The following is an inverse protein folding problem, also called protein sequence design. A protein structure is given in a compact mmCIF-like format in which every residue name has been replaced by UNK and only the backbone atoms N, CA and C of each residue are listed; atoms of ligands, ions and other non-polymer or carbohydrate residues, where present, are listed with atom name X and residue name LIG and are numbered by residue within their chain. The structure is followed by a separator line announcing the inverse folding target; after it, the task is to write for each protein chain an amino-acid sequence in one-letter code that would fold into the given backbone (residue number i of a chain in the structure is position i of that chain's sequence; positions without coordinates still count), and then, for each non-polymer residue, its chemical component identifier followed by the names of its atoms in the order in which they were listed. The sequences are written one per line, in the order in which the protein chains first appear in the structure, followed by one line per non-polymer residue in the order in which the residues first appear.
data_IF_166583187302
#
_entry.id   IF_166583187302
#
_cell.length_a   1.000
_cell.length_b   1.000
_cell.length_c   1.000
_cell.angle_alpha   90.00
_cell.angle_beta   90.00
_cell.angle_gamma   90.00
#
_symmetry.space_group_name_H-M   'P 1'
#
loop_
_entity.id
_entity.type
_entity.pdbx_description
1 polymer ?
#
# COMPACT_ATOMS: atom_id res chain seq x y z
N UNK A 1 -2.04 -40.19 17.25
CA UNK A 1 -1.02 -39.68 15.98
C UNK A 1 -0.95 -38.55 15.89
N UNK A 2 0.60 -37.81 16.05
CA UNK A 2 0.69 -36.61 15.67
C UNK A 2 1.10 -37.01 14.02
N UNK A 3 0.22 -36.35 13.30
CA UNK A 3 0.45 -36.12 11.79
C UNK A 3 1.88 -35.15 11.89
N UNK A 4 2.46 -35.23 11.61
CA UNK A 4 3.74 -34.75 11.43
C UNK A 4 3.37 -33.84 9.66
N UNK A 5 2.90 -32.80 9.27
CA UNK A 5 2.82 -32.40 8.37
C UNK A 5 4.27 -31.69 8.05
N UNK A 6 4.94 -32.38 6.92
CA UNK A 6 6.48 -31.93 6.58
C UNK A 6 5.27 -30.64 5.53
N UNK A 7 5.58 -29.44 5.93
CA UNK A 7 5.06 -28.69 5.52
C UNK A 7 5.74 -27.94 4.43
N UNK A 8 5.63 -28.04 3.26
CA UNK A 8 6.36 -27.82 1.94
C UNK A 8 7.05 -25.98 2.93
N UNK A 9 8.21 -25.49 2.54
CA UNK A 9 8.51 -24.45 2.96
C UNK A 9 7.75 -23.22 1.87
N UNK A 10 7.13 -22.03 2.08
CA UNK A 10 6.31 -21.57 1.37
C UNK A 10 6.95 -20.23 0.53
N UNK A 11 8.10 -20.87 0.22
CA UNK A 11 8.73 -20.42 -0.94
C UNK A 11 9.28 -21.53 -1.87
N UNK A 12 8.91 -22.90 -1.50
CA UNK A 12 9.33 -23.62 -1.98
C UNK A 12 9.05 -23.56 -3.96
N UNK A 13 9.91 -23.79 -4.09
CA UNK A 13 10.14 -24.03 -5.74
C UNK A 13 10.52 -22.18 -6.84
N UNK A 14 10.69 -21.72 -5.65
CA UNK A 14 10.77 -20.06 -6.09
C UNK A 14 12.44 -19.28 -5.51
N UNK A 15 13.10 -18.69 -6.68
CA UNK A 15 14.40 -18.41 -6.62
C UNK A 15 13.87 -16.72 -5.63
N UNK A 16 14.56 -17.02 -4.11
CA UNK A 16 14.55 -15.61 -3.34
C UNK A 16 15.74 -14.40 -4.12
N UNK A 17 14.99 -13.32 -4.12
CA UNK A 17 15.42 -12.04 -4.57
C UNK A 17 16.47 -11.09 -3.55
N UNK A 18 17.74 -11.01 -3.61
CA UNK A 18 18.32 -10.49 -2.81
C UNK A 18 18.42 -9.25 -2.87
N UNK A 19 17.65 -8.22 -3.55
CA UNK A 19 17.29 -6.95 -3.66
C UNK A 19 16.65 -6.27 -5.17
N UNK A 20 15.47 -6.10 -4.28
CA UNK A 20 14.66 -5.53 -5.79
C UNK A 20 15.22 -4.42 -6.46
N UNK A 21 14.58 -3.97 -7.78
CA UNK A 21 14.57 -2.63 -8.27
C UNK A 21 14.93 -1.41 -7.86
N UNK A 22 15.39 -0.22 -8.00
CA UNK A 22 15.15 0.99 -7.48
C UNK A 22 14.18 1.84 -7.78
N UNK A 23 13.31 2.87 -6.81
CA UNK A 23 12.18 3.88 -7.08
C UNK A 23 12.33 4.45 -8.95
N UNK A 24 13.56 4.42 -9.62
CA UNK A 24 13.49 5.12 -10.62
C UNK A 24 13.20 3.99 -11.64
N UNK A 25 14.01 3.25 -11.17
CA UNK A 25 14.04 1.59 -12.69
C UNK A 25 11.64 0.97 -12.36
N UNK A 26 11.49 1.14 -11.23
CA UNK A 26 10.35 1.14 -10.48
C UNK A 26 8.84 1.98 -11.35
N UNK A 27 9.59 2.96 -11.83
CA UNK A 27 8.68 4.35 -11.97
C UNK A 27 8.83 4.25 -13.84
N UNK A 28 9.82 3.43 -14.86
CA UNK A 28 9.75 3.57 -15.80
C UNK A 28 8.57 2.75 -16.63
N UNK A 29 8.15 3.70 -17.74
CA UNK A 29 7.11 3.06 -18.07
C UNK A 29 7.41 1.91 -18.65
N UNK A 30 6.58 0.40 -18.56
CA UNK A 30 6.78 -0.78 -19.53
C UNK A 30 7.03 -0.85 -21.02
N UNK A 31 8.85 -1.05 -21.35
CA UNK A 31 8.46 -1.51 -22.82
C UNK A 31 7.99 -2.85 -22.92
N UNK A 32 7.07 -2.52 -24.13
CA UNK A 32 5.97 -3.49 -24.75
C UNK A 32 6.45 -5.11 -23.92
N UNK A 33 5.84 -6.01 -23.13
CA UNK A 33 6.15 -7.66 -23.15
C UNK A 33 6.04 -8.72 -24.22
N UNK A 34 6.98 -9.27 -24.73
CA UNK A 34 6.66 -10.54 -25.75
C UNK A 34 6.31 -11.73 -24.52
N UNK A 35 4.94 -12.16 -25.76
CA UNK A 35 3.96 -13.08 -25.26
C UNK A 35 4.10 -14.22 -24.93
N UNK A 36 3.95 -14.70 -23.76
CA UNK A 36 3.24 -16.12 -23.34
C UNK A 36 3.44 -16.62 -22.15
N UNK A 37 3.31 -16.05 -21.21
CA UNK A 37 2.78 -16.29 -19.65
C UNK A 37 2.09 -15.32 -19.44
N UNK A 38 1.32 -15.16 -18.12
CA UNK A 38 0.57 -14.41 -17.52
C UNK A 38 1.92 -13.32 -17.33
N UNK A 39 1.61 -11.90 -18.01
CA UNK A 39 2.26 -10.60 -17.82
C UNK A 39 2.63 -9.89 -16.43
N UNK A 40 1.23 -10.44 -15.44
CA UNK A 40 1.35 -9.99 -14.49
C UNK A 40 1.80 -11.70 -13.03
N UNK A 41 2.90 -11.03 -12.52
CA UNK A 41 2.80 -11.92 -11.78
C UNK A 41 1.96 -12.39 -10.06
N UNK A 42 1.20 -11.88 -10.22
CA UNK A 42 0.09 -11.42 -8.89
C UNK A 42 -1.45 -11.43 -9.56
N UNK A 43 -1.07 -12.17 -10.76
CA UNK A 43 -2.63 -12.02 -11.58
C UNK A 43 -3.38 -12.39 -10.37
N UNK A 44 -4.50 -11.74 -10.61
CA UNK A 44 -6.42 -11.67 -9.55
C UNK A 44 -7.32 -10.49 -10.95
N UNK A 45 -8.06 -10.93 -10.98
CA UNK A 45 -9.13 -9.93 -11.64
C UNK A 45 -10.50 -9.37 -10.57
N UNK A 46 -11.12 -8.25 -10.47
CA UNK A 46 -12.42 -7.78 -9.77
C UNK A 46 -13.70 -8.48 -11.08
N UNK A 47 -14.20 -8.93 -9.70
CA UNK A 47 -15.19 -9.87 -9.86
C UNK A 47 -16.25 -8.72 -10.66
N UNK A 48 -17.78 -8.62 -11.57
CA UNK A 48 -18.56 -7.98 -11.94
C UNK A 48 -19.51 -7.58 -10.22
N UNK A 49 -19.23 -8.86 -9.34
CA UNK A 49 -19.79 -8.51 -8.25
C UNK A 49 -18.45 -8.39 -6.69
N UNK A 50 -17.86 -7.41 -6.66
CA UNK A 50 -16.87 -7.37 -5.51
C UNK A 50 -17.67 -7.84 -4.01
N UNK A 51 -16.73 -8.82 -3.41
CA UNK A 51 -17.62 -9.63 -2.70
C UNK A 51 -17.14 -8.82 -0.94
N UNK A 52 -16.47 -7.65 -1.22
CA UNK A 52 -16.01 -7.20 -0.10
C UNK A 52 -16.11 -5.43 -0.37
N UNK A 53 -16.28 -4.62 0.70
CA UNK A 53 -16.15 -3.33 0.49
C UNK A 53 -14.53 -2.52 -0.05
N UNK A 54 -13.68 -3.19 0.73
CA UNK A 54 -12.59 -3.37 0.05
C UNK A 54 -11.91 -3.06 -1.48
N UNK A 55 -12.49 -4.21 -1.96
CA UNK A 55 -12.28 -4.97 -2.89
C UNK A 55 -13.19 -3.99 -3.76
N UNK A 56 -14.57 -3.36 -3.75
CA UNK A 56 -14.42 -2.04 -4.13
C UNK A 56 -13.72 -1.08 -4.14
N UNK A 57 -13.75 -0.47 -3.23
CA UNK A 57 -12.74 0.04 -3.07
C UNK A 57 -11.59 0.32 -3.85
N UNK A 58 -10.99 -0.78 -3.94
CA UNK A 58 -9.42 -1.08 -4.96
C UNK A 58 -9.48 -1.07 -6.20
N UNK A 59 -10.90 -1.67 -6.24
CA UNK A 59 -11.31 -1.51 -8.03
C UNK A 59 -11.40 -0.32 -8.44
N UNK A 60 -12.60 0.90 -7.59
CA UNK A 60 -12.59 1.89 -8.27
C UNK A 60 -11.35 2.93 -8.13
N UNK A 61 -10.16 2.54 -7.03
CA UNK A 61 -8.69 3.33 -7.23
C UNK A 61 -8.40 3.33 -8.23
N UNK A 62 -8.33 1.49 -8.87
CA UNK A 62 -7.44 0.74 -9.68
C UNK A 62 -7.59 1.57 -10.83
N UNK A 63 -9.22 1.27 -11.24
CA UNK A 63 -9.87 1.53 -12.43
C UNK A 63 -9.65 3.70 -12.95
N UNK A 64 -9.62 4.14 -11.69
CA UNK A 64 -9.90 5.89 -11.78
C UNK A 64 -9.08 6.78 -12.29
N UNK A 65 -9.38 7.69 -13.19
CA UNK A 65 -8.04 8.56 -13.51
C UNK A 65 -7.44 8.98 -12.55
N UNK A 66 -5.89 9.25 -12.55
CA UNK A 66 -4.73 9.19 -11.30
C UNK A 66 -5.07 10.58 -10.66
N UNK A 67 -5.58 11.54 -11.50
CA UNK A 67 -5.52 13.03 -10.66
C UNK A 67 -6.92 12.18 -9.56
N UNK A 68 -8.13 11.83 -9.40
CA UNK A 68 -8.87 11.52 -9.02
C UNK A 68 -8.61 10.33 -7.87
N UNK A 69 -7.85 9.70 -7.72
CA UNK A 69 -7.44 8.30 -7.08
C UNK A 69 -7.16 8.77 -5.54
N UNK A 70 -6.57 9.89 -5.18
CA UNK A 70 -6.33 10.59 -4.10
C UNK A 70 -8.04 10.94 -3.97
N UNK A 71 -8.65 11.45 -4.43
CA UNK A 71 -9.89 12.42 -3.96
C UNK A 71 -11.06 10.55 -3.66
N UNK A 72 -10.92 9.32 -4.31
CA UNK A 72 -11.30 8.53 -3.50
C UNK A 72 -10.85 7.79 -2.40
N UNK A 73 -9.74 7.58 -2.16
CA UNK A 73 -9.22 7.04 -1.23
C UNK A 73 -9.43 8.20 -0.17
N UNK A 74 -9.26 9.52 -0.12
CA UNK A 74 -10.08 10.36 1.10
C UNK A 74 -11.59 10.29 1.49
N UNK A 75 -12.58 10.03 0.57
CA UNK A 75 -14.22 9.92 0.37
C UNK A 75 -14.65 9.09 1.45
N UNK A 76 -14.41 7.85 1.95
CA UNK A 76 -14.64 6.85 3.32
C UNK A 76 -14.42 7.76 4.48
N UNK A 77 -12.76 8.39 4.26
CA UNK A 77 -12.27 8.86 5.50
C UNK A 77 -13.58 10.30 6.05
N UNK A 78 -13.80 10.56 5.14
CA UNK A 78 -14.58 11.74 5.60
C UNK A 78 -16.60 11.95 5.32
N UNK A 79 -16.99 10.64 4.39
CA UNK A 79 -18.03 10.77 4.65
C UNK A 79 -19.30 9.80 4.60
N UNK A 80 -18.27 8.36 4.83
CA UNK A 80 -19.29 7.56 4.51
C UNK A 80 -18.53 6.63 5.68
N UNK A 81 -17.36 6.37 6.33
CA UNK A 81 -17.09 5.75 7.50
C UNK A 81 -16.66 4.22 7.20
N UNK A 82 -17.38 3.23 5.98
CA UNK A 82 -17.57 2.42 5.08
C UNK A 82 -16.31 2.73 4.41
N UNK A 83 -15.07 1.46 4.10
CA UNK A 83 -14.13 1.07 3.69
C UNK A 83 -13.28 1.88 3.69
N UNK A 84 -12.98 2.77 5.03
CA UNK A 84 -11.85 3.34 5.37
C UNK A 84 -10.60 2.68 5.80
N UNK A 85 -10.77 1.41 6.16
CA UNK A 85 -9.37 0.03 6.30
C UNK A 85 -8.84 0.72 4.94
N UNK A 86 -9.55 0.15 3.69
CA UNK A 86 -9.16 0.17 2.51
C UNK A 86 -8.61 1.89 2.22
N UNK A 87 -8.74 2.73 2.54
CA UNK A 87 -8.19 3.96 2.51
C UNK A 87 -6.92 4.14 2.63
N UNK A 88 -7.28 3.73 4.12
CA UNK A 88 -5.68 3.60 5.43
C UNK A 88 -4.74 2.55 4.73
N UNK A 89 -5.28 1.81 4.63
CA UNK A 89 -3.89 0.92 4.29
C UNK A 89 -3.44 0.73 3.04
N UNK A 90 -4.36 1.28 2.15
CA UNK A 90 -3.73 1.74 0.70
C UNK A 90 -2.90 3.15 0.80
N UNK A 91 -3.41 4.24 0.79
CA UNK A 91 -2.68 5.70 1.63
C UNK A 91 -1.33 5.06 2.41
N UNK A 92 -1.04 4.10 3.46
CA UNK A 92 0.32 3.99 4.16
C UNK A 92 1.37 3.17 3.21
N UNK A 93 0.44 2.22 2.61
CA UNK A 93 1.27 1.40 1.18
C UNK A 93 1.98 2.48 0.57
N UNK A 94 1.13 3.15 -0.05
CA UNK A 94 1.42 4.39 -0.82
C UNK A 94 2.67 5.18 -0.45
N UNK A 95 2.56 5.60 0.95
CA UNK A 95 3.31 6.70 1.92
C UNK A 95 4.80 5.88 1.96
N UNK A 96 4.66 4.01 2.27
CA UNK A 96 6.47 3.67 2.17
C UNK A 96 6.36 2.89 0.82
N UNK A 97 6.11 3.56 -0.79
CA UNK A 97 6.36 3.23 -1.58
C UNK A 97 7.73 2.91 -1.90
N UNK A 98 8.35 4.18 -1.33
CA UNK A 98 9.87 4.42 -1.98
C UNK A 98 10.43 3.14 -0.89
N UNK A 99 10.53 2.50 0.23
CA UNK A 99 10.75 1.63 0.89
C UNK A 99 10.34 0.04 0.74
N UNK A 100 9.54 -0.12 0.31
CA UNK A 100 8.63 -1.20 -0.46
C UNK A 100 9.54 -2.31 -1.82
N UNK A 101 11.42 -2.34 -1.12
CA UNK A 101 12.15 -3.41 -2.14
C UNK A 101 12.69 -4.72 -1.59
N UNK A 102 11.82 -5.25 -0.35
CA UNK A 102 12.45 -6.36 -0.27
C UNK A 102 12.19 -7.67 -0.52
N UNK A 103 11.25 -7.77 -1.08
CA UNK A 103 10.72 -8.71 -1.85
C UNK A 103 9.86 -9.00 -3.31
N UNK A 104 9.66 -9.59 -4.14
CA UNK A 104 9.53 -9.51 -5.26
C UNK A 104 7.52 -9.90 -5.45
N UNK A 105 7.15 -9.96 -6.35
CA UNK A 105 5.63 -9.71 -7.14
C UNK A 105 5.39 -12.04 -6.78
N UNK A 106 6.36 -12.35 -7.48
CA UNK A 106 6.44 -14.05 -7.16
C UNK A 106 6.79 -14.39 -5.83
N UNK A 107 7.57 -14.05 -5.04
CA UNK A 107 7.74 -14.35 -3.90
C UNK A 107 6.63 -14.12 -3.10
N UNK A 108 5.57 -12.96 -2.82
CA UNK A 108 4.61 -12.40 -2.22
C UNK A 108 3.28 -13.64 -2.36
N UNK A 109 3.41 -13.77 -4.19
CA UNK A 109 2.43 -14.88 -4.64
C UNK A 109 2.53 -16.28 -4.31
N UNK A 110 4.00 -16.74 -4.57
CA UNK A 110 3.93 -17.99 -3.82
C UNK A 110 3.51 -18.02 -2.59
N UNK A 111 4.04 -17.46 -1.61
CA UNK A 111 3.60 -17.17 -0.02
C UNK A 111 2.38 -17.01 -0.15
N UNK A 112 1.36 -16.28 -1.08
CA UNK A 112 0.33 -16.10 -0.65
C UNK A 112 -0.62 -17.42 -1.08
N UNK A 113 -0.11 -17.95 -1.69
CA UNK A 113 -0.58 -19.11 -2.53
C UNK A 113 -0.35 -20.56 -1.70
N UNK A 114 0.44 -20.50 -0.66
CA UNK A 114 1.15 -21.69 -0.08
C UNK A 114 1.00 -21.33 1.65
N UNK A 115 0.69 -20.51 2.14
CA UNK A 115 0.37 -19.84 3.36
C UNK A 115 -0.74 -20.61 4.18
N UNK A 116 -0.89 -20.57 5.27
CA UNK A 116 -1.91 -21.31 6.20
C UNK A 116 -3.20 -20.29 6.37
N UNK A 117 -3.99 -20.15 5.61
CA UNK A 117 -5.43 -19.26 6.08
C UNK A 117 -5.46 -19.54 6.86
N UNK A 118 -5.73 -21.03 8.21
CA UNK A 118 -6.53 -20.90 9.42
C UNK A 118 -5.47 -19.94 10.60
N UNK A 119 -4.02 -19.53 10.13
CA UNK A 119 -3.27 -18.49 11.05
C UNK A 119 -3.34 -17.40 10.64
N UNK A 120 -3.96 -16.96 9.62
CA UNK A 120 -4.25 -15.32 9.55
C UNK A 120 -5.10 -14.86 10.76
N UNK A 121 -4.65 -13.73 11.16
CA UNK A 121 -5.59 -12.43 12.04
C UNK A 121 -6.74 -11.84 11.53
N UNK A 122 -6.77 -11.89 10.19
CA UNK A 122 -7.74 -11.02 9.53
C UNK A 122 -8.50 -12.37 8.35
N UNK A 123 -10.23 -12.01 8.82
CA UNK A 123 -10.98 -12.47 7.51
C UNK A 123 -10.59 -12.16 6.65
N UNK A 124 -11.21 -10.25 6.58
CA UNK A 124 -10.76 -9.46 5.44
C UNK A 124 -10.61 -8.36 6.62
N UNK A 125 -10.04 -7.13 4.89
CA UNK A 125 -9.80 -5.76 5.72
C UNK A 125 -10.94 -5.10 5.95
N UNK A 126 -12.68 -5.54 5.79
CA UNK A 126 -13.48 -4.74 5.97
C UNK A 126 -13.83 -5.26 7.37
N UNK A 127 -13.00 -5.95 8.28
CA UNK A 127 -13.67 -6.58 9.24
C UNK A 127 -12.59 -6.24 10.33
N UNK A 128 -11.77 -5.28 9.94
CA UNK A 128 -10.32 -4.63 10.72
C UNK A 128 -11.25 -3.54 11.39
N UNK A 129 -10.92 -3.29 12.95
CA UNK A 129 -11.22 -2.39 14.10
C UNK A 129 -9.93 -1.27 13.47
N UNK A 130 -10.18 -0.12 13.81
CA UNK A 130 -9.18 0.87 14.08
C UNK A 130 -7.74 0.54 14.49
N UNK A 131 -7.98 -0.45 15.72
CA UNK A 131 -6.62 -0.69 16.43
C UNK A 131 -5.69 -1.72 15.38
N UNK A 132 -7.18 -2.74 14.41
CA UNK A 132 -6.36 -3.79 13.76
C UNK A 132 -5.52 -2.92 12.95
N UNK A 133 -6.24 -1.91 12.34
CA UNK A 133 -5.49 -1.23 10.83
C UNK A 133 -4.44 -0.48 11.32
N UNK A 134 -4.67 0.13 12.69
CA UNK A 134 -3.46 0.54 13.09
C UNK A 134 -2.01 -0.51 13.45
N UNK A 135 -2.49 -1.67 13.43
CA UNK A 135 -1.57 -2.92 13.51
C UNK A 135 -0.67 -2.93 12.48
N UNK A 136 -1.65 -2.87 11.22
CA UNK A 136 -1.66 -3.49 9.87
C UNK A 136 -0.31 -2.66 9.30
N UNK A 137 -0.83 -1.18 9.82
CA UNK A 137 0.22 -0.07 9.62
C UNK A 137 1.75 0.15 9.87
N UNK A 138 1.74 -0.36 11.17
CA UNK A 138 2.88 -0.75 11.93
C UNK A 138 3.14 -1.79 11.52
N UNK A 139 2.94 -2.63 10.85
CA UNK A 139 3.84 -3.95 10.27
C UNK A 139 4.24 -3.61 8.77
N UNK A 140 3.49 -2.66 8.32
CA UNK A 140 3.75 -2.19 6.97
C UNK A 140 4.72 -1.47 7.32
N UNK A 141 4.77 -0.87 7.94
CA UNK A 141 6.20 0.69 8.05
C UNK A 141 6.95 -0.17 8.39
N UNK A 142 7.24 -0.91 9.27
CA UNK A 142 8.54 -1.95 9.98
C UNK A 142 8.84 -2.68 8.85
N UNK A 143 8.09 -3.46 8.11
CA UNK A 143 8.93 -3.90 7.32
C UNK A 143 9.13 -3.12 5.83
N UNK A 144 8.49 -2.25 5.35
CA UNK A 144 9.26 -1.01 4.59
C UNK A 144 10.62 -0.95 4.93
N UNK A 145 10.85 -0.24 6.25
CA UNK A 145 12.00 0.68 6.63
C UNK A 145 12.97 -0.30 7.22
N UNK A 146 12.73 -1.70 7.17
CA UNK A 146 13.67 -2.75 7.95
C UNK A 146 13.42 -2.56 8.88
N UNK A 147 12.77 -2.10 10.09
CA UNK A 147 13.16 -1.77 11.56
C UNK A 147 13.82 -2.86 12.25
N UNK A 148 14.39 -2.62 13.34
CA UNK A 148 14.99 -3.05 14.35
C UNK A 148 13.58 -3.90 15.38
N UNK A 149 13.99 -5.45 15.03
CA UNK A 149 12.68 -6.02 16.26
C UNK A 149 12.86 -5.04 17.56
N UNK A 150 11.81 -5.10 18.21
CA UNK A 150 11.57 -4.62 19.56
C UNK A 150 11.60 -5.80 20.60
N UNK A 151 11.16 -7.12 19.89
CA UNK A 151 12.06 -8.84 20.67
C UNK A 151 12.13 -9.46 19.20
N UNK A 152 13.21 -10.62 19.72
CA UNK A 152 13.72 -10.73 18.89
C UNK A 152 15.09 -10.57 18.00
N UNK A 153 15.87 -11.38 17.40
CA UNK A 153 16.86 -11.06 16.30
C UNK A 153 16.52 -10.63 15.45
N UNK A 154 17.46 -9.66 14.65
CA UNK A 154 16.72 -9.50 13.04
C UNK A 154 16.02 -8.38 12.92
N UNK A 155 15.43 -7.96 11.77
CA UNK A 155 14.97 -6.58 11.26
C UNK A 155 13.65 -6.88 10.11
N UNK A 156 12.87 -5.94 10.53
CA UNK A 156 12.03 -5.99 9.43
C UNK A 156 10.80 -6.64 9.75
N UNK A 157 9.96 -7.08 8.27
CA UNK A 157 9.30 -8.37 8.79
C UNK A 157 9.06 -9.72 7.77
N UNK A 158 9.23 -10.83 8.11
CA UNK A 158 9.35 -11.84 6.74
C UNK A 158 8.22 -11.83 6.05
N UNK A 159 8.52 -13.06 5.15
CA UNK A 159 7.35 -13.60 4.50
C UNK A 159 6.77 -14.48 5.00
N UNK A 160 7.22 -15.38 6.00
CA UNK A 160 6.37 -16.16 6.75
C UNK A 160 5.72 -15.26 7.86
N UNK A 161 5.92 -14.11 8.64
CA UNK A 161 5.26 -13.23 8.88
C UNK A 161 4.35 -12.15 8.42
N UNK A 162 4.51 -11.93 7.36
CA UNK A 162 3.23 -11.94 5.83
C UNK A 162 2.45 -12.30 6.08
N UNK A 163 2.38 -13.67 5.51
CA UNK A 163 1.66 -14.50 5.33
C UNK A 163 0.76 -14.80 6.74
N UNK A 164 1.04 -14.02 7.92
CA UNK A 164 -0.33 -14.40 8.87
C UNK A 164 -0.97 -13.06 9.08
N UNK A 165 -0.51 -11.89 8.76
CA UNK A 165 -0.96 -10.35 8.52
C UNK A 165 -1.91 -10.06 7.28
N UNK A 166 -2.04 -10.94 6.15
CA UNK A 166 -2.69 -10.82 5.13
C UNK A 166 -3.84 -11.33 5.14
N UNK A 167 -4.99 -11.15 5.02
CA UNK A 167 -6.31 -11.51 5.41
C UNK A 167 -6.50 -12.63 4.71
N UNK A 168 -7.72 -13.91 5.29
CA UNK A 168 -8.23 -15.12 4.45
C UNK A 168 -8.65 -14.72 3.01
N UNK A 169 -9.51 -13.72 2.88
CA UNK A 169 -9.51 -13.25 1.49
C UNK A 169 -8.53 -13.35 0.42
N UNK A 170 -7.75 -14.24 -0.48
CA UNK A 170 -7.16 -14.59 -1.32
C UNK A 170 -7.10 -13.18 -2.14
N UNK A 171 -8.22 -12.33 -2.36
CA UNK A 171 -8.10 -11.58 -3.50
C UNK A 171 -7.57 -10.04 -2.86
N UNK A 172 -7.68 -9.88 -1.48
CA UNK A 172 -7.79 -8.61 -0.78
C UNK A 172 -6.19 -9.08 -0.42
N UNK A 173 -5.72 -10.09 -0.15
CA UNK A 173 -4.52 -9.83 0.14
C UNK A 173 -3.38 -9.87 -1.42
N UNK A 174 -3.86 -10.43 -2.67
CA UNK A 174 -2.98 -10.17 -3.70
C UNK A 174 -2.86 -8.71 -4.18
N UNK A 175 -4.34 -7.92 -4.08
CA UNK A 175 -4.15 -6.66 -4.19
C UNK A 175 -3.40 -5.98 -3.12
N UNK A 176 -3.59 -6.29 -1.90
CA UNK A 176 -2.42 -5.29 -0.91
C UNK A 176 -1.09 -5.60 -1.04
N UNK A 177 -0.25 -6.99 -1.61
CA UNK A 177 1.04 -7.54 -2.48
C UNK A 177 1.41 -7.01 -3.05
N UNK A 178 0.29 -6.05 -4.22
CA UNK A 178 0.98 -5.11 -5.10
C UNK A 178 1.37 -4.17 -4.97
N UNK A 179 1.32 -3.70 -3.78
CA UNK A 179 1.11 -2.85 -2.97
C UNK A 179 2.86 -2.45 -2.38
N UNK A 180 3.17 -3.65 -1.81
CA UNK A 180 3.77 -3.99 -0.52
C UNK A 180 5.22 -4.59 -1.68
N UNK A 181 5.19 -5.08 -2.73
CA UNK A 181 6.13 -5.71 -3.35
C UNK A 181 7.32 -4.69 -4.13
N UNK A 182 8.38 -5.18 -4.30
CA UNK A 182 9.18 -4.09 -5.45
C UNK A 182 8.83 -4.01 -6.74
N UNK A 183 7.55 -3.83 -6.78
CA UNK A 183 6.83 -3.62 -7.98
C UNK A 183 6.95 -3.21 -9.33
N UNK A 184 7.43 -4.88 -9.41
CA UNK A 184 7.55 -5.32 -10.97
C UNK A 184 6.09 -5.21 -11.81
N UNK A 185 5.63 -5.54 -12.14
CA UNK A 185 4.36 -5.49 -13.83
C UNK A 185 3.31 -5.79 -12.91
N UNK A 186 2.52 -4.59 -12.22
CA UNK A 186 1.26 -4.98 -11.47
C UNK A 186 0.13 -4.73 -12.79
N UNK A 187 -0.60 -5.24 -12.27
CA UNK A 187 -1.86 -5.69 -13.49
C UNK A 187 -2.98 -4.20 -14.08
N UNK A 188 -2.62 -3.21 -12.75
CA UNK A 188 -3.67 -1.92 -12.76
C UNK A 188 -2.77 -0.56 -12.73
N UNK A 189 -1.16 -0.72 -13.10
CA UNK A 189 -0.33 0.21 -12.76
C UNK A 189 -0.42 1.14 -11.64
N UNK A 190 -0.94 0.33 -10.72
CA UNK A 190 -1.01 0.87 -9.01
C UNK A 190 0.69 1.20 -8.76
N UNK A 191 1.92 1.43 -10.17
CA UNK A 191 2.68 1.63 -9.79
C UNK A 191 3.29 2.79 -8.88
N UNK A 192 4.59 2.80 -8.05
CA UNK A 192 4.28 4.07 -7.20
C UNK A 192 4.74 5.33 -8.17
N UNK A 193 4.84 5.53 -9.27
CA UNK A 193 5.08 6.78 -10.30
C UNK A 193 3.55 7.60 -10.22
N UNK A 194 2.43 6.72 -9.47
CA UNK A 194 1.39 7.15 -9.38
C UNK A 194 1.15 7.61 -7.88
N UNK A 195 2.19 8.25 -6.59
CA UNK A 195 1.74 8.90 -6.02
C UNK A 195 3.14 9.35 -5.82
N UNK A 196 4.17 9.72 -6.52
CA UNK A 196 5.54 10.46 -6.45
C UNK A 196 4.95 12.08 -6.57
N UNK A 197 5.85 12.90 -6.38
CA UNK A 197 5.79 14.95 -6.66
C UNK A 197 4.74 14.63 -8.36
N UNK A 198 4.78 14.03 -8.97
CA UNK A 198 3.96 13.74 -10.56
C UNK A 198 2.59 14.04 -9.90
N UNK A 199 1.85 13.17 -8.75
CA UNK A 199 0.63 12.74 -8.54
C UNK A 199 0.05 14.03 -7.71
N UNK A 200 1.18 14.91 -6.83
CA UNK A 200 0.41 15.88 -6.27
C UNK A 200 0.31 17.59 -7.35
N UNK A 201 1.27 17.50 -8.36
CA UNK A 201 1.29 18.49 -9.76
C UNK A 201 0.01 18.17 -10.38
N UNK A 202 -0.65 16.85 -10.85
CA UNK A 202 -1.79 16.18 -11.17
C UNK A 202 -3.00 16.53 -10.36
N UNK A 203 -3.00 16.78 -9.07
CA UNK A 203 -4.16 16.75 -8.35
C UNK A 203 -4.24 17.95 -7.97
N UNK A 204 -3.03 19.16 -7.08
CA UNK A 204 -3.33 20.27 -6.85
C UNK A 204 -4.20 21.16 -7.55
N UNK A 205 -3.75 21.12 -9.00
CA UNK A 205 -4.79 22.06 -9.83
C UNK A 205 -6.70 21.86 -9.67
N UNK A 206 -7.04 20.42 -9.52
CA UNK A 206 -8.52 19.61 -9.61
C UNK A 206 -8.86 20.32 -8.08
N UNK A 207 -7.75 20.39 -7.07
CA UNK A 207 -8.73 20.82 -5.94
C UNK A 207 -8.54 22.11 -5.15
N UNK A 208 -8.26 23.04 -6.08
CA UNK A 208 -8.06 24.30 -5.88
C UNK A 208 -6.82 24.56 -4.83
N UNK A 209 -5.68 24.05 -5.02
CA UNK A 209 -4.44 24.10 -4.16
C UNK A 209 -3.20 24.93 -4.81
N UNK A 210 -3.96 25.40 -5.94
CA UNK A 210 -2.96 25.79 -6.68
C UNK A 210 -2.46 27.49 -6.13
N UNK A 211 -1.46 27.67 -5.53
CA UNK A 211 -0.98 28.78 -4.76
C UNK A 211 -0.09 29.00 -5.96
N UNK A 212 -0.26 30.31 -6.50
CA UNK A 212 1.17 31.11 -7.25
C UNK A 212 1.97 31.31 -6.22
N UNK A 213 3.11 31.54 -6.26
CA UNK A 213 4.20 32.05 -5.25
C UNK A 213 4.20 33.68 -4.90
N UNK A 214 3.03 34.48 -5.79
CA UNK A 214 2.52 35.38 -5.05
C UNK A 214 1.59 35.55 -4.14
N UNK A 215 0.69 34.49 -4.36
CA UNK A 215 -0.58 34.13 -3.64
C UNK A 215 0.34 33.91 -1.85
N UNK A 216 1.05 33.00 -1.56
CA UNK A 216 1.99 32.39 -0.84
C UNK A 216 2.63 33.42 0.00
N UNK A 217 3.34 34.15 -0.67
CA UNK A 217 3.84 35.84 -0.94
C UNK A 217 3.39 36.60 0.15
N UNK A 218 2.08 36.84 -0.20
CA UNK A 218 1.02 37.32 0.38
C UNK A 218 0.43 37.20 1.50
N UNK A 219 0.65 35.32 1.93
CA UNK A 219 0.24 35.21 2.81
C UNK A 219 0.79 35.29 3.75
N UNK A 220 2.34 35.25 3.31
CA UNK A 220 3.63 34.98 4.51
C UNK A 220 4.13 36.71 4.77
N UNK A 221 3.56 37.88 4.16
CA UNK A 221 3.75 38.83 4.28
C UNK A 221 2.27 39.35 5.52
N UNK A 222 1.39 38.83 5.78
CA UNK A 222 0.20 38.87 6.32
C UNK A 222 0.81 38.59 7.78
N UNK A 223 1.00 39.93 8.28
CA UNK A 223 1.60 39.99 9.82
C UNK A 223 0.66 39.21 10.78
N UNK A 224 -0.68 39.30 10.62
CA UNK A 224 -1.88 38.78 11.66
C UNK A 224 -1.80 37.24 11.51
N UNK A 225 -2.21 36.73 10.02
CA UNK A 225 -2.00 35.52 9.82
C UNK A 225 -0.36 34.62 10.92
N UNK A 226 0.73 35.26 10.61
CA UNK A 226 1.70 34.92 10.55
C UNK A 226 1.68 34.75 12.42
N UNK A 227 1.25 36.31 12.78
CA UNK A 227 1.32 35.56 14.35
C UNK A 227 0.33 34.81 15.01
N UNK A 228 -1.09 34.68 14.53
CA UNK A 228 -1.78 33.69 14.49
C UNK A 228 -1.56 32.20 14.67
N UNK A 229 -0.63 31.33 13.01
CA UNK A 229 0.32 30.54 13.30
C UNK A 229 1.30 30.22 14.37
N UNK A 230 2.13 30.90 14.81
CA UNK A 230 3.13 31.36 15.77
C UNK A 230 2.43 30.83 17.23
N UNK A 231 1.27 31.68 17.45
CA UNK A 231 -0.12 31.45 18.47
C UNK A 231 -0.01 29.88 18.66
N UNK A 232 -0.66 30.06 17.31
CA UNK A 232 -1.36 28.15 17.21
C UNK A 232 -0.55 26.95 18.13
N UNK A 233 1.08 27.50 16.74
CA UNK A 233 2.39 26.08 16.91
C UNK A 233 2.78 26.64 18.65
N UNK A 234 2.44 27.48 19.14
CA UNK A 234 3.36 27.49 20.67
C UNK A 234 2.06 26.73 21.79
N UNK A 235 0.54 27.06 21.36
CA UNK A 235 -0.23 25.93 21.91
C UNK A 235 -0.27 24.72 22.00
N UNK A 236 0.64 24.26 21.14
CA UNK A 236 0.05 22.50 20.71
C UNK A 236 1.54 22.31 21.43
N UNK A 237 2.47 23.16 22.24
CA UNK A 237 3.61 22.50 22.79
C UNK A 237 3.69 22.49 24.26
N UNK A 238 2.61 23.21 24.66
CA UNK A 238 2.09 22.75 25.77
C UNK A 238 1.19 21.73 26.54
#
# INVERSE_FOLDING_TARGET
LHAKNEKADILDGVKVVTSGPSVKDRTSTPKEPKEKESKFKLDFDFDDQSETTFLVLAELYASEERKKKLGILLAPMLYETRGYQASMVIIHALTFAQYLKHHSDHEFNAMIENRNVEETFFNSFDDMSISDVSLFVNVMETYAKNLKRAKGEGNGVTLEEWARFLPKNQKEAKFIAQLLCDGGINRYDLTCAGLTENLLKDVIPHIGLETNDEYLKELDADEELVKNSEEWVASLKE
#
